data_IF_801121492445
#
_entry.id   IF_801121492445
#
_cell.length_a   1.000
_cell.length_b   1.000
_cell.length_c   1.000
_cell.angle_alpha   90.00
_cell.angle_beta   90.00
_cell.angle_gamma   90.00
#
_symmetry.space_group_name_H-M   'P 1'
#
loop_
_entity.id
_entity.type
_entity.pdbx_description
1 polymer ?
#
# COMPACT_ATOMS: atom_id res chain seq x y z
N UNK A 1 28.91 -13.82 1.46
CA UNK A 1 27.18 -14.31 1.31
C UNK A 1 26.76 -12.67 1.16
N UNK A 2 25.97 -13.21 -0.23
CA UNK A 2 24.93 -12.53 -0.51
C UNK A 2 24.40 -11.51 0.07
N UNK A 3 23.89 -10.33 -0.03
CA UNK A 3 23.43 -9.50 1.21
C UNK A 3 21.83 -9.92 1.09
N UNK A 4 21.08 -10.20 2.01
CA UNK A 4 19.83 -10.22 2.06
C UNK A 4 18.85 -9.04 1.05
N UNK A 5 18.31 -9.45 0.13
CA UNK A 5 17.22 -8.55 -0.71
C UNK A 5 16.28 -8.19 0.12
N UNK A 6 15.80 -6.43 0.23
CA UNK A 6 15.09 -6.02 1.55
C UNK A 6 13.45 -5.33 0.47
N UNK A 7 12.57 -4.90 0.90
CA UNK A 7 12.16 -3.80 -0.04
C UNK A 7 12.54 -2.56 0.14
N UNK A 8 13.75 -2.20 0.74
CA UNK A 8 14.62 -0.72 0.37
C UNK A 8 15.37 -0.99 -0.42
N UNK A 9 15.09 -1.87 -1.62
CA UNK A 9 16.39 -2.13 -2.23
C UNK A 9 15.91 -2.37 -4.06
N UNK A 10 14.78 -2.39 -4.05
CA UNK A 10 14.17 -2.65 -5.09
C UNK A 10 13.04 -1.55 -5.22
N UNK A 11 12.87 -1.25 -6.61
CA UNK A 11 12.06 -0.07 -7.19
C UNK A 11 10.43 0.21 -6.56
N UNK A 12 10.05 0.95 -6.12
CA UNK A 12 9.03 1.06 -5.53
C UNK A 12 7.51 0.84 -6.30
N UNK A 13 7.38 1.09 -7.39
CA UNK A 13 6.75 0.68 -8.51
C UNK A 13 6.32 -0.45 -9.27
N UNK A 14 7.24 -0.97 -9.18
CA UNK A 14 7.76 -2.82 -9.79
C UNK A 14 7.57 -3.77 -8.19
N UNK A 15 8.02 -3.52 -6.93
CA UNK A 15 7.23 -3.52 -5.49
C UNK A 15 5.86 -3.75 -5.69
N UNK A 16 5.38 -2.63 -5.63
CA UNK A 16 3.71 -2.48 -5.22
C UNK A 16 3.18 -3.44 -6.07
N UNK A 17 3.57 -3.27 -7.89
CA UNK A 17 2.23 -3.99 -8.46
C UNK A 17 2.81 -5.61 -8.23
N UNK A 18 4.72 -5.58 -8.04
CA UNK A 18 4.35 -7.45 -7.76
C UNK A 18 3.63 -7.64 -6.47
N UNK A 19 3.85 -7.07 -5.69
CA UNK A 19 3.14 -7.08 -4.42
C UNK A 19 1.14 -7.07 -4.22
N UNK A 20 0.99 -6.17 -5.01
CA UNK A 20 -0.43 -6.16 -5.50
C UNK A 20 -1.64 -7.87 -6.06
N UNK A 21 -0.32 -8.00 -7.04
CA UNK A 21 -0.52 -9.01 -8.01
C UNK A 21 -0.58 -10.24 -7.12
N UNK A 22 0.10 -10.55 -5.88
CA UNK A 22 0.47 -11.58 -5.04
C UNK A 22 -0.76 -11.71 -3.93
N UNK A 23 -1.45 -10.34 -3.47
CA UNK A 23 -2.40 -10.29 -2.77
C UNK A 23 -3.58 -10.85 -3.01
N UNK A 24 -3.97 -10.40 -4.58
CA UNK A 24 -5.20 -11.13 -5.51
C UNK A 24 -4.95 -12.25 -5.54
N UNK A 25 -3.60 -12.66 -5.83
CA UNK A 25 -3.65 -14.62 -6.14
C UNK A 25 -3.84 -15.25 -5.12
N UNK A 26 -3.17 -14.81 -3.85
CA UNK A 26 -3.76 -15.18 -2.64
C UNK A 26 -5.45 -15.07 -2.21
N UNK A 27 -6.28 -14.22 -2.91
CA UNK A 27 -7.79 -14.13 -2.60
C UNK A 27 -8.01 -13.85 -0.55
N UNK A 28 -7.10 -14.12 0.13
CA UNK A 28 -7.43 -13.89 1.30
C UNK A 28 -8.06 -12.38 1.65
N UNK A 29 -7.19 -11.53 0.99
CA UNK A 29 -7.82 -9.83 1.45
C UNK A 29 -9.22 -9.82 1.61
N UNK A 30 -9.59 -8.91 2.31
CA UNK A 30 -11.35 -8.97 2.64
C UNK A 30 -11.60 -7.56 2.02
N UNK A 31 -12.11 -7.65 1.19
CA UNK A 31 -12.50 -6.26 0.28
C UNK A 31 -13.84 -6.03 0.85
N UNK A 32 -13.87 -4.64 1.31
CA UNK A 32 -15.13 -4.26 1.44
C UNK A 32 -15.93 -4.15 -0.09
N UNK A 33 -17.33 -4.36 0.47
CA UNK A 33 -18.29 -4.07 -0.97
C UNK A 33 -18.50 -2.56 -1.28
N UNK A 34 -18.05 -1.65 -1.16
CA UNK A 34 -18.17 -0.20 -1.25
C UNK A 34 -17.29 -0.09 -2.21
N UNK A 35 -15.62 -0.71 -2.88
CA UNK A 35 -14.87 -0.80 -2.77
C UNK A 35 -14.81 -0.01 -4.33
N UNK A 36 -15.61 -0.46 -5.12
CA UNK A 36 -16.52 -0.43 -7.30
C UNK A 36 -17.34 1.07 -7.23
N UNK A 37 -17.72 1.41 -5.85
CA UNK A 37 -18.71 2.66 -5.95
C UNK A 37 -17.96 4.01 -5.50
N UNK A 38 -16.91 3.96 -4.61
CA UNK A 38 -16.77 5.07 -4.23
C UNK A 38 -14.96 5.57 -5.02
N UNK A 39 -15.28 6.89 -4.39
CA UNK A 39 -13.65 7.61 -4.84
C UNK A 39 -13.00 7.37 -3.36
N UNK A 40 -11.40 7.52 -3.64
CA UNK A 40 -10.26 6.93 -2.60
C UNK A 40 -9.98 8.45 -1.84
N UNK A 41 -10.74 9.56 -2.12
CA UNK A 41 -10.88 11.16 -1.32
C UNK A 41 -11.23 11.76 -1.91
N UNK A 42 -11.52 12.78 -0.95
CA UNK A 42 -12.46 14.12 -1.34
C UNK A 42 -11.90 15.09 -2.62
N UNK A 43 -10.71 15.02 -2.76
CA UNK A 43 -10.34 15.71 -3.70
C UNK A 43 -10.11 14.80 -5.29
N UNK A 44 -10.54 14.13 -5.03
CA UNK A 44 -10.58 12.49 -6.46
C UNK A 44 -12.23 13.67 -6.81
N UNK A 45 -12.02 13.39 -7.88
CA UNK A 45 -13.22 13.80 -9.11
C UNK A 45 -13.38 12.57 -9.48
N UNK A 46 -13.09 11.64 -9.78
CA UNK A 46 -14.07 10.29 -10.75
C UNK A 46 -13.30 9.29 -9.49
N UNK A 47 -14.01 8.27 -9.94
CA UNK A 47 -13.26 6.96 -9.11
C UNK A 47 -12.05 6.69 -9.76
N UNK A 48 -11.66 5.46 -8.94
CA UNK A 48 -9.60 4.41 -9.49
C UNK A 48 -10.59 3.61 -10.79
N UNK A 49 -9.60 3.63 -12.02
CA UNK A 49 -9.97 2.91 -13.17
C UNK A 49 -9.79 1.85 -12.85
N UNK A 50 -8.92 1.25 -12.43
CA UNK A 50 -8.16 0.18 -12.14
C UNK A 50 -9.38 -0.58 -11.46
N UNK A 51 -9.67 -1.67 -11.48
CA UNK A 51 -10.86 -2.47 -10.54
C UNK A 51 -9.87 -3.06 -9.25
N UNK A 52 -8.61 -3.53 -9.72
CA UNK A 52 -7.86 -3.84 -8.48
C UNK A 52 -7.27 -2.83 -7.64
N UNK A 53 -7.72 -1.65 -7.70
CA UNK A 53 -6.80 0.05 -7.30
C UNK A 53 -6.71 -0.85 -5.47
N UNK A 54 -7.43 -1.66 -4.75
CA UNK A 54 -7.70 -2.38 -3.87
C UNK A 54 -6.33 -2.45 -2.99
N UNK A 55 -6.10 -3.99 -3.83
CA UNK A 55 -5.46 -4.34 -3.80
C UNK A 55 -3.03 -3.49 -4.10
N UNK A 56 -3.34 -2.82 -4.84
CA UNK A 56 -2.39 -1.85 -5.37
C UNK A 56 -2.49 -0.77 -4.18
N UNK A 57 -3.70 -0.45 -3.58
CA UNK A 57 -3.47 0.43 -1.79
C UNK A 57 -2.95 -0.53 -0.93
N UNK A 58 -3.19 -1.63 -0.88
CA UNK A 58 -2.89 -2.42 0.32
C UNK A 58 -1.60 -2.53 0.09
N UNK A 59 -0.84 -3.14 -1.07
CA UNK A 59 0.56 -3.60 -1.22
C UNK A 59 1.22 -1.74 -1.31
N UNK A 60 1.00 -1.06 -1.26
CA UNK A 60 1.47 0.69 -0.48
C UNK A 60 1.52 0.88 0.12
N UNK A 61 0.46 0.63 1.08
CA UNK A 61 0.46 1.03 2.02
C UNK A 61 1.18 -0.47 2.81
N UNK A 62 1.66 -1.15 3.23
CA UNK A 62 2.32 -2.32 3.58
C UNK A 62 3.72 -1.89 3.52
N UNK A 63 4.17 -1.49 2.28
CA UNK A 63 5.54 -0.95 1.88
C UNK A 63 5.65 0.06 2.95
N UNK A 64 4.61 1.39 2.98
CA UNK A 64 4.73 2.61 3.58
C UNK A 64 4.69 2.05 5.26
N UNK A 65 4.17 0.98 5.81
CA UNK A 65 4.49 0.64 7.26
C UNK A 65 5.65 0.09 7.21
N UNK A 66 6.01 -0.83 6.76
CA UNK A 66 7.54 -1.21 6.49
C UNK A 66 8.84 -0.54 7.11
N UNK A 67 8.68 0.50 5.94
CA UNK A 67 9.81 1.98 5.73
C UNK A 67 9.72 2.87 7.00
N UNK A 68 8.45 3.16 7.55
CA UNK A 68 8.10 4.10 8.83
C UNK A 68 7.99 3.17 10.01
N UNK A 69 8.04 1.85 10.12
CA UNK A 69 7.84 1.21 11.60
C UNK A 69 6.55 1.35 11.82
N UNK A 70 6.05 2.09 12.47
CA UNK A 70 4.53 2.55 13.07
C UNK A 70 3.55 3.77 12.51
N UNK A 71 2.53 3.37 12.49
CA UNK A 71 1.70 4.25 10.87
C UNK A 71 0.68 4.16 11.90
N UNK A 72 -0.28 5.51 11.62
CA UNK A 72 -1.41 5.79 11.75
C UNK A 72 -2.36 6.00 10.66
N UNK A 73 -3.45 6.00 10.35
CA UNK A 73 -4.56 6.64 9.77
C UNK A 73 -4.52 8.11 9.14
N UNK A 74 -4.24 8.93 10.12
CA UNK A 74 -4.30 10.20 9.74
C UNK A 74 -2.79 10.54 9.27
N UNK A 75 -1.46 9.51 9.01
CA UNK A 75 -0.66 9.69 8.71
C UNK A 75 -0.79 9.19 6.86
N UNK A 76 -1.11 8.39 7.03
CA UNK A 76 -1.76 7.44 5.67
C UNK A 76 -2.31 8.66 4.90
N UNK A 77 -4.09 9.29 5.27
CA UNK A 77 -4.62 10.17 4.72
C UNK A 77 -3.86 11.39 4.08
N UNK A 78 -2.67 11.86 4.95
CA UNK A 78 -2.20 13.03 4.46
C UNK A 78 -1.22 12.57 3.44
N UNK A 79 -0.50 11.26 3.28
CA UNK A 79 0.22 10.64 2.24
C UNK A 79 -0.34 10.89 0.95
N UNK A 80 -1.69 10.64 1.26
CA UNK A 80 -2.65 9.85 0.01
C UNK A 80 -3.22 11.00 -0.28
N UNK A 81 -3.54 11.76 0.41
CA UNK A 81 -3.94 13.88 -0.01
C UNK A 81 -3.29 14.08 -1.10
N UNK A 82 -4.41 14.94 -1.81
CA UNK A 82 -3.72 16.07 -2.58
C UNK A 82 -4.27 17.08 -3.41
N UNK A 83 -4.09 17.85 -4.26
CA UNK A 83 -4.77 19.27 -4.22
C UNK A 83 -6.15 19.32 -4.64
N UNK A 84 -6.92 19.63 -4.44
CA UNK A 84 -8.54 19.77 -4.52
C UNK A 84 -8.31 21.06 -5.57
N UNK A 85 -9.64 21.24 -6.83
CA UNK A 85 -9.94 21.30 -7.33
C UNK A 85 -11.15 22.24 -6.80
N UNK A 86 -10.92 23.61 -6.75
CA UNK A 86 -11.87 24.77 -5.84
C UNK A 86 -13.28 25.54 -6.55
N UNK A 87 -12.51 25.23 -7.94
CA UNK A 87 -13.12 25.73 -9.01
C UNK A 87 -12.54 27.00 -9.42
N UNK A 88 -13.24 28.11 -9.34
CA UNK A 88 -12.60 29.57 -9.14
C UNK A 88 -11.54 29.98 -8.02
N UNK A 89 -11.54 29.02 -7.19
CA UNK A 89 -10.60 29.82 -5.74
C UNK A 89 -9.48 28.42 -6.47
N UNK A 90 -8.27 29.51 -5.43
CA UNK A 90 -7.13 28.70 -5.74
C UNK A 90 -6.98 27.28 -4.80
N UNK A 91 -5.84 26.16 -5.14
CA UNK A 91 -5.95 24.78 -4.91
C UNK A 91 -5.81 24.93 -3.83
N UNK A 92 -6.07 24.17 -2.73
CA UNK A 92 -5.30 23.74 -1.68
C UNK A 92 -5.04 22.53 -1.02
N UNK A 93 -4.12 21.66 -0.43
CA UNK A 93 -4.48 20.24 0.30
C UNK A 93 -5.07 19.68 1.19
N UNK A 94 -5.95 18.79 0.78
CA UNK A 94 -7.35 18.33 1.48
C UNK A 94 -6.29 16.49 1.93
N UNK A 95 -6.67 15.98 2.72
CA UNK A 95 -6.27 15.18 3.80
C UNK A 95 -7.54 13.88 2.72
N UNK A 96 -6.69 12.59 1.96
CA UNK A 96 -7.53 11.62 1.91
C UNK A 96 -8.82 10.56 2.46
N UNK A 97 -9.37 10.16 2.26
CA UNK A 97 -10.58 8.96 2.75
C UNK A 97 -10.17 8.84 3.54
N UNK A 98 -10.28 8.82 5.35
CA UNK A 98 -9.44 7.91 6.16
C UNK A 98 -10.53 6.39 5.95
N UNK A 99 -11.77 6.02 5.83
CA UNK A 99 -12.07 4.80 5.49
C UNK A 99 -11.54 3.96 4.95
N UNK A 100 -11.35 4.49 3.67
CA UNK A 100 -10.07 3.42 2.78
C UNK A 100 -9.27 2.83 3.14
N UNK A 101 -8.33 3.96 3.84
CA UNK A 101 -6.80 3.30 4.70
C UNK A 101 -7.10 2.57 5.86
N UNK A 102 -8.18 2.99 6.76
CA UNK A 102 -8.50 2.01 7.82
C UNK A 102 -8.85 0.99 7.27
N UNK A 103 -9.88 0.69 6.28
CA UNK A 103 -10.63 -0.17 5.83
C UNK A 103 -8.87 -1.42 5.68
N UNK A 104 -8.09 -0.85 4.68
CA UNK A 104 -7.37 -1.75 3.85
C UNK A 104 -5.93 -2.05 5.32
N UNK A 105 -5.62 -1.10 6.26
CA UNK A 105 -5.71 -1.20 7.49
C UNK A 105 -5.69 -2.68 8.47
N UNK A 106 -7.30 -2.70 8.09
CA UNK A 106 -7.80 -3.17 9.14
C UNK A 106 -7.78 -5.47 8.10
N UNK A 107 -7.78 -4.79 6.84
CA UNK A 107 -7.55 -6.00 5.86
C UNK A 107 -6.38 -6.93 6.24
N UNK A 108 -5.30 -5.94 5.96
CA UNK A 108 -3.89 -6.54 6.36
C UNK A 108 -3.42 -7.04 7.62
N UNK A 109 -4.31 -6.46 8.73
CA UNK A 109 -4.24 -6.96 9.68
C UNK A 109 -4.85 -8.34 10.08
N UNK A 110 -5.88 -8.51 9.70
CA UNK A 110 -6.63 -9.88 9.19
C UNK A 110 -6.06 -10.96 8.78
N UNK A 111 -4.83 -10.68 7.83
CA UNK A 111 -4.20 -11.59 7.28
C UNK A 111 -2.83 -11.65 7.87
N UNK A 112 -2.86 -11.20 8.68
CA UNK A 112 -1.66 -11.27 9.56
C UNK A 112 0.20 -10.56 9.19
N UNK A 113 -0.37 -9.51 7.90
CA UNK A 113 0.94 -8.85 7.46
C UNK A 113 0.88 -7.58 8.72
N UNK A 114 -0.18 -7.06 9.21
CA UNK A 114 -0.14 -5.97 9.89
C UNK A 114 -0.69 -6.47 11.52
N UNK A 115 -0.02 -5.61 12.47
CA UNK A 115 -0.11 -5.66 13.59
C UNK A 115 -0.74 -4.26 14.38
N UNK A 116 -1.73 -4.41 15.33
CA UNK A 116 -1.41 -2.92 16.47
C UNK A 116 -0.01 -2.78 17.25
N UNK A 117 0.39 -1.75 17.12
CA UNK A 117 1.44 -1.12 17.95
C UNK A 117 1.23 -0.26 19.67
N UNK A 118 0.71 -1.51 20.46
CA UNK A 118 0.41 -0.73 21.29
C UNK A 118 1.07 0.00 22.57
N UNK A 119 2.36 0.41 21.83
CA UNK A 119 3.65 1.17 22.64
C UNK A 119 3.30 2.33 22.04
N UNK A 120 3.03 2.67 21.04
CA UNK A 120 3.43 3.90 20.17
C UNK A 120 1.60 4.47 19.31
N UNK A 121 1.24 3.29 19.20
CA UNK A 121 -0.30 3.55 18.81
C UNK A 121 -0.31 3.18 17.31
N UNK A 122 -1.43 2.88 16.71
CA UNK A 122 -1.17 2.74 14.75
C UNK A 122 -0.72 1.26 14.76
N UNK A 123 -0.19 0.99 13.26
CA UNK A 123 -0.10 -0.19 13.03
C UNK A 123 1.53 -0.57 12.90
N UNK A 124 1.94 -1.51 13.30
CA UNK A 124 3.41 -1.74 12.82
C UNK A 124 3.26 -3.17 12.05
N UNK A 125 4.63 -3.50 10.73
CA UNK A 125 4.49 -4.83 10.43
C UNK A 125 4.47 -5.92 11.18
N UNK A 126 3.96 -7.09 11.32
CA UNK A 126 4.29 -8.46 12.14
C UNK A 126 5.72 -8.84 11.53
N UNK A 127 6.29 -10.25 11.81
CA UNK A 127 7.53 -10.59 11.86
C UNK A 127 7.47 -11.30 10.50
N UNK A 128 5.99 -12.10 10.04
CA UNK A 128 5.64 -12.38 9.39
C UNK A 128 5.40 -12.30 8.05
N UNK A 129 4.62 -10.67 7.87
CA UNK A 129 4.72 -9.81 6.92
C UNK A 129 6.00 -9.76 6.24
N UNK A 130 7.10 -9.09 7.75
CA UNK A 130 7.86 -8.58 7.03
C UNK A 130 8.89 -9.32 6.02
N UNK A 131 8.37 -10.87 6.13
CA UNK A 131 9.20 -12.04 5.86
C UNK A 131 8.76 -12.36 4.24
N UNK A 132 7.38 -11.95 4.19
CA UNK A 132 6.39 -12.20 3.17
C UNK A 132 6.83 -10.78 1.84
N UNK A 133 6.86 -9.92 2.62
CA UNK A 133 7.51 -8.58 1.74
C UNK A 133 9.23 -8.76 1.57
N UNK A 134 10.14 -8.83 2.37
CA UNK A 134 11.49 -9.18 1.64
C UNK A 134 11.26 -10.18 0.69
N UNK A 135 10.42 -11.69 0.75
CA UNK A 135 10.79 -12.27 -0.21
C UNK A 135 10.27 -11.80 -1.56
N UNK A 136 9.17 -11.40 -1.42
CA UNK A 136 8.51 -10.60 -2.36
C UNK A 136 9.58 -9.72 -3.42
N UNK A 137 10.12 -8.93 -2.57
CA UNK A 137 11.10 -8.32 -2.63
C UNK A 137 12.25 -8.46 -3.58
N UNK A 138 12.83 -9.79 -2.86
CA UNK A 138 13.80 -10.71 -3.72
C UNK A 138 13.43 -10.99 -5.22
N UNK A 139 12.07 -11.61 -4.81
CA UNK A 139 11.54 -11.58 -6.72
C UNK A 139 11.58 -11.08 -7.38
N UNK A 140 11.00 -9.40 -7.03
CA UNK A 140 10.66 -8.58 -8.45
C UNK A 140 12.48 -8.06 -8.67
N UNK A 141 13.36 -8.15 -7.86
CA UNK A 141 14.78 -7.99 -7.99
C UNK A 141 14.97 -8.78 -9.09
N UNK A 142 14.98 -10.18 -8.52
CA UNK A 142 15.24 -11.38 -9.49
C UNK A 142 14.48 -10.77 -11.30
N UNK A 143 13.38 -10.85 -11.07
CA UNK A 143 12.66 -10.12 -12.21
C UNK A 143 13.33 -9.04 -13.04
N UNK A 144 13.85 -8.26 -11.92
CA UNK A 144 14.53 -6.75 -12.70
C UNK A 144 15.76 -7.24 -13.75
N UNK A 145 16.41 -7.61 -12.93
CA UNK A 145 17.71 -8.07 -13.47
C UNK A 145 17.82 -9.34 -14.43
N UNK A 146 16.85 -10.21 -14.55
CA UNK A 146 16.27 -11.17 -16.31
C UNK A 146 15.65 -9.74 -17.23
N UNK A 147 14.87 -8.73 -16.88
CA UNK A 147 14.43 -7.77 -17.90
C UNK A 147 15.98 -7.07 -18.37
N UNK A 148 16.57 -7.10 -17.31
CA UNK A 148 17.88 -6.07 -17.76
C UNK A 148 19.18 -7.17 -18.64
N UNK A 149 19.28 -8.30 -18.25
CA UNK A 149 19.75 -9.14 -19.10
C UNK A 149 19.32 -9.22 -20.69
N UNK A 150 18.01 -9.05 -20.75
CA UNK A 150 17.16 -9.53 -22.07
C UNK A 150 17.21 -8.26 -22.79
N UNK A 151 17.48 -6.81 -22.54
CA UNK A 151 17.26 -5.65 -22.86
C UNK A 151 18.69 -5.19 -24.12
#
# INVERSE_FOLDING_TARGET
MAGGVTVRDVDAQKFITAYAAFLKRQGKLPIPGWVDTVKTGVAKELPPQDIDWFYVRAASIARHVYLRKTVGVGRLRKVHGTAINRGSRPSKHVDASGSVDRKVMQSLEKIGVLEQDEEKGGRRITQAGQRDLDRIAQTTAEAEEEEEDDE
#
